data_IF_391847400753
#
_entry.id   IF_391847400753
#
_cell.length_a   1.000
_cell.length_b   1.000
_cell.length_c   1.000
_cell.angle_alpha   90.00
_cell.angle_beta   90.00
_cell.angle_gamma   90.00
#
_symmetry.space_group_name_H-M   'P 1'
#
loop_
_entity.id
_entity.type
_entity.pdbx_description
1 polymer ?
#
# COMPACT_ATOMS: atom_id res chain seq x y z
N UNK A 1 24.44 16.15 6.71
CA UNK A 1 24.43 15.12 6.11
C UNK A 1 22.76 14.93 5.99
N UNK A 2 21.88 14.78 4.87
CA UNK A 2 20.62 14.29 4.84
C UNK A 2 20.33 13.64 5.94
N UNK A 3 19.26 13.42 6.66
CA UNK A 3 18.82 12.64 7.64
C UNK A 3 17.79 11.81 6.54
N UNK A 4 18.50 10.50 6.79
CA UNK A 4 17.92 9.11 6.19
C UNK A 4 16.96 9.37 6.83
N UNK A 5 15.36 9.06 5.91
CA UNK A 5 14.02 9.11 5.88
C UNK A 5 13.48 7.54 5.59
N UNK A 6 12.54 6.77 6.32
CA UNK A 6 11.59 6.00 6.38
C UNK A 6 10.21 6.86 5.34
N UNK A 7 9.82 6.07 4.38
CA UNK A 7 8.61 6.66 3.80
C UNK A 7 7.45 5.27 4.16
N UNK A 8 6.63 5.13 4.84
CA UNK A 8 5.64 4.89 4.73
C UNK A 8 4.77 4.72 3.48
N UNK A 9 4.00 3.68 3.00
CA UNK A 9 2.89 4.35 1.67
C UNK A 9 1.99 3.52 2.49
N UNK A 10 0.77 4.63 2.93
CA UNK A 10 -0.63 3.68 4.16
C UNK A 10 -1.65 3.30 2.97
N UNK A 11 -2.38 2.61 3.41
CA UNK A 11 -3.87 2.34 2.79
C UNK A 11 -4.95 2.64 3.15
N UNK A 12 -6.19 2.68 2.00
CA UNK A 12 -7.17 2.77 2.81
C UNK A 12 -7.51 4.64 1.53
N UNK A 13 -7.07 5.24 0.85
CA UNK A 13 -7.28 6.30 0.11
C UNK A 13 -8.52 6.81 -0.14
N UNK A 14 -9.23 5.74 -0.17
CA UNK A 14 -10.98 5.95 -0.49
C UNK A 14 -11.70 5.16 0.92
N UNK A 15 -11.30 4.54 1.59
CA UNK A 15 -11.71 3.90 2.45
C UNK A 15 -11.66 3.89 3.50
N UNK A 16 -10.50 4.67 4.30
CA UNK A 16 -10.50 5.56 5.35
C UNK A 16 -10.53 7.21 5.62
N UNK A 17 -10.75 7.99 4.50
CA UNK A 17 -10.58 9.66 4.35
C UNK A 17 -10.56 10.23 5.44
N UNK A 18 -11.79 9.84 6.31
CA UNK A 18 -12.11 10.15 8.27
C UNK A 18 -11.28 10.15 8.78
N UNK A 19 -9.73 8.99 8.55
CA UNK A 19 -8.88 8.61 9.73
C UNK A 19 -8.29 9.53 9.26
N UNK A 20 -7.54 9.73 8.10
CA UNK A 20 -6.90 10.81 7.23
C UNK A 20 -6.92 12.58 7.13
N UNK A 21 -8.29 12.57 7.34
CA UNK A 21 -8.42 13.64 7.80
C UNK A 21 -8.10 14.27 9.37
N UNK A 22 -8.54 13.74 10.55
CA UNK A 22 -7.62 13.76 11.65
C UNK A 22 -6.23 13.37 11.63
N UNK A 23 -6.11 12.19 11.09
CA UNK A 23 -4.46 11.70 11.67
C UNK A 23 -3.55 13.01 10.62
N UNK A 24 -3.89 13.86 9.95
CA UNK A 24 -2.53 14.30 8.65
C UNK A 24 -2.46 15.88 9.39
N UNK A 25 -3.47 16.16 10.23
CA UNK A 25 -3.39 17.78 10.77
C UNK A 25 -2.48 17.40 11.83
N UNK A 26 -2.73 16.19 12.92
CA UNK A 26 -1.94 15.84 14.26
C UNK A 26 -0.33 16.00 13.58
N UNK A 27 0.03 14.82 12.30
CA UNK A 27 1.14 14.57 11.62
C UNK A 27 1.87 15.83 11.62
N UNK A 28 1.34 16.14 10.97
CA UNK A 28 1.99 17.98 10.25
C UNK A 28 1.95 19.36 11.58
N UNK A 29 1.33 18.84 12.59
CA UNK A 29 1.30 20.23 13.35
C UNK A 29 2.44 19.40 14.78
N UNK A 30 1.80 18.41 15.13
CA UNK A 30 2.32 17.85 16.35
C UNK A 30 3.73 16.83 15.93
N UNK A 31 4.19 17.21 15.27
CA UNK A 31 5.76 16.51 14.75
C UNK A 31 6.42 15.95 15.60
N UNK A 32 6.22 16.19 17.38
CA UNK A 32 7.05 15.64 18.26
C UNK A 32 6.57 14.48 18.37
N UNK A 33 5.59 14.44 18.35
CA UNK A 33 4.74 12.91 18.99
C UNK A 33 5.01 11.83 17.59
N UNK A 34 5.76 12.27 16.37
CA UNK A 34 6.45 11.01 15.66
C UNK A 34 7.89 11.17 15.72
N UNK A 35 7.95 9.70 14.76
CA UNK A 35 9.77 9.38 15.22
C UNK A 35 10.28 10.72 13.99
N UNK A 36 11.53 11.07 14.49
CA UNK A 36 11.75 11.96 13.09
C UNK A 36 12.37 11.67 11.82
N UNK A 37 12.83 10.27 12.04
CA UNK A 37 13.09 9.67 10.43
C UNK A 37 12.17 9.00 9.56
N UNK A 38 10.92 9.16 10.75
CA UNK A 38 9.84 8.67 9.12
C UNK A 38 9.10 9.67 8.57
N UNK A 39 8.32 9.35 7.58
CA UNK A 39 7.30 10.33 6.95
C UNK A 39 6.83 9.51 5.77
N UNK A 40 5.41 10.45 5.23
CA UNK A 40 4.57 9.92 4.49
C UNK A 40 4.84 9.52 3.46
N UNK A 41 4.78 8.68 2.51
CA UNK A 41 5.57 8.63 1.40
C UNK A 41 4.18 8.75 -0.05
N UNK A 42 3.16 7.84 0.65
CA UNK A 42 1.98 7.80 -0.13
C UNK A 42 0.65 7.28 0.47
N UNK A 43 -0.64 7.52 0.30
CA UNK A 43 -1.66 6.75 0.54
C UNK A 43 -2.42 6.31 -0.53
N UNK A 44 -2.43 5.10 -0.76
CA UNK A 44 -2.93 3.94 -1.55
C UNK A 44 -4.48 3.47 -1.35
N UNK A 45 -5.08 3.28 -2.95
CA UNK A 45 -6.69 2.49 -2.85
C UNK A 45 -7.32 3.13 -3.88
N UNK A 46 -8.47 2.01 -4.08
CA UNK A 46 -9.19 2.56 -5.15
C UNK A 46 -10.36 2.42 -4.48
N UNK A 47 -11.66 2.91 -5.15
CA UNK A 47 -13.05 2.76 -5.24
C UNK A 47 -13.70 1.09 -5.18
N UNK A 48 -14.06 0.67 -4.18
CA UNK A 48 -14.58 -1.31 -4.22
C UNK A 48 -15.27 -1.80 -5.88
N UNK A 49 -15.67 -0.88 -6.18
CA UNK A 49 -16.62 -0.94 -7.49
C UNK A 49 -15.59 -1.21 -8.62
N UNK A 50 -14.63 -0.52 -8.73
CA UNK A 50 -12.98 -0.64 -9.89
C UNK A 50 -13.03 -1.61 -10.58
N UNK A 51 -13.48 -2.07 -12.25
CA UNK A 51 -13.11 -2.87 -12.43
C UNK A 51 -11.62 -3.53 -12.85
N UNK A 52 -10.47 -2.46 -12.57
CA UNK A 52 -9.43 -2.67 -13.02
C UNK A 52 -8.46 -2.77 -11.18
N UNK A 53 -9.32 -3.08 -10.16
CA UNK A 53 -8.87 -3.29 -8.97
C UNK A 53 -8.78 -5.07 -9.00
N UNK A 54 -7.45 -5.62 -8.05
CA UNK A 54 -7.30 -6.57 -7.90
C UNK A 54 -6.73 -7.47 -6.69
N UNK A 55 -6.46 -6.38 -5.92
CA UNK A 55 -6.05 -6.49 -4.63
C UNK A 55 -7.08 -6.42 -3.37
N UNK A 56 -6.64 -7.35 -2.46
CA UNK A 56 -7.84 -7.36 -0.99
C UNK A 56 -8.27 -5.57 -0.76
N UNK A 57 -9.86 -5.38 -0.72
CA UNK A 57 -10.16 -3.64 -0.26
C UNK A 57 -11.12 -4.43 0.69
N UNK A 58 -11.60 -3.10 1.41
CA UNK A 58 -12.53 -2.94 1.96
C UNK A 58 -13.82 -2.27 1.21
N UNK A 59 -15.31 -1.66 1.98
CA UNK A 59 -15.88 -0.92 1.20
C UNK A 59 -15.24 0.76 1.89
N UNK A 60 -15.30 1.40 0.52
CA UNK A 60 -14.52 3.15 0.05
C UNK A 60 -15.12 3.54 -0.87
N UNK A 61 -16.20 4.76 -0.92
CA UNK A 61 -16.26 5.05 -1.67
C UNK A 61 -16.63 6.14 -1.95
N UNK A 62 -15.61 7.04 -0.77
CA UNK A 62 -15.56 8.57 -0.54
C UNK A 62 -15.31 9.35 -2.35
N UNK A 63 -15.76 10.74 -1.60
CA UNK A 63 -15.47 11.72 -3.42
C UNK A 63 -14.46 11.31 -3.24
N UNK A 64 -13.99 11.20 -4.94
CA UNK A 64 -12.73 11.33 -5.55
C UNK A 64 -11.76 12.32 -5.53
N UNK A 65 -12.61 13.58 -5.55
CA UNK A 65 -12.62 14.76 -5.58
C UNK A 65 -11.87 15.57 -4.32
N UNK A 66 -12.60 15.07 -3.00
CA UNK A 66 -12.10 15.39 -2.35
C UNK A 66 -10.98 14.46 -1.31
N UNK A 67 -10.86 13.07 -1.73
CA UNK A 67 -9.55 12.11 -0.88
C UNK A 67 -8.54 13.56 -2.04
N UNK A 68 -8.06 13.52 -2.89
CA UNK A 68 -7.36 14.29 -4.06
C UNK A 68 -7.45 15.39 -3.30
N UNK A 69 -8.13 16.14 -2.97
CA UNK A 69 -8.21 17.78 -2.13
C UNK A 69 -7.01 17.29 -0.71
N UNK A 70 -7.52 16.59 -0.34
CA UNK A 70 -6.61 16.32 1.21
C UNK A 70 -5.55 15.81 0.72
N UNK A 71 -4.98 14.79 -0.19
CA UNK A 71 -3.61 14.69 -0.21
C UNK A 71 -2.76 15.30 -1.02
N UNK A 72 -3.44 16.38 -1.14
CA UNK A 72 -2.90 17.91 -2.25
C UNK A 72 -2.34 18.90 -0.78
N UNK A 73 -3.75 19.19 -0.14
CA UNK A 73 -2.98 19.70 0.72
C UNK A 73 -1.76 19.39 1.81
N UNK A 74 -2.42 18.27 1.86
CA UNK A 74 -0.65 17.66 3.00
C UNK A 74 0.66 17.84 2.24
N UNK A 75 0.34 17.98 0.36
CA UNK A 75 1.58 17.08 -0.11
C UNK A 75 2.28 15.49 -0.05
N UNK A 76 0.92 15.14 0.11
CA UNK A 76 0.87 13.37 0.04
C UNK A 76 1.04 12.89 -1.11
N UNK A 77 1.07 11.90 -1.85
CA UNK A 77 1.18 11.18 -2.84
C UNK A 77 -0.38 10.79 -2.90
N UNK A 78 -0.92 10.52 -4.18
CA UNK A 78 -1.90 9.30 -3.95
C UNK A 78 -2.29 8.45 -4.84
N UNK A 79 -1.92 6.94 -4.68
CA UNK A 79 -2.16 5.98 -5.31
C UNK A 79 -3.65 5.42 -5.50
N UNK A 80 -3.52 4.76 -6.65
CA UNK A 80 -4.90 4.28 -7.07
C UNK A 80 -4.32 3.10 -7.51
N UNK A 81 -4.97 1.92 -7.10
CA UNK A 81 -4.67 0.73 -6.90
C UNK A 81 -5.54 -0.26 -8.02
N UNK A 82 -4.90 -0.48 -9.11
CA UNK A 82 -5.29 -0.87 -10.25
C UNK A 82 -4.41 -2.58 -10.51
N UNK A 83 -4.81 -3.34 -9.70
CA UNK A 83 -3.75 -4.44 -9.95
C UNK A 83 -4.56 -5.62 -10.18
N UNK A 84 -6.03 -5.59 -11.12
CA UNK A 84 -6.16 -6.79 -11.58
C UNK A 84 -5.23 -7.32 -12.46
N UNK A 85 -5.46 -8.62 -11.93
CA UNK A 85 -4.60 -9.54 -12.92
C UNK A 85 -5.27 -10.35 -14.18
N UNK A 86 -6.32 -10.00 -14.62
CA UNK A 86 -7.14 -10.42 -15.58
C UNK A 86 -7.83 -9.76 -16.69
N UNK A 87 -7.30 -8.50 -16.48
CA UNK A 87 -7.87 -7.49 -17.57
C UNK A 87 -7.77 -8.12 -19.03
N UNK A 88 -8.82 -7.42 -20.02
CA UNK A 88 -8.76 -7.89 -21.39
C UNK A 88 -8.91 -6.78 -21.90
N UNK A 89 -8.45 -6.14 -23.05
CA UNK A 89 -8.55 -4.92 -24.23
C UNK A 89 -9.80 -4.62 -23.74
N UNK A 90 -11.17 -5.02 -24.03
CA UNK A 90 -12.03 -4.70 -23.21
C UNK A 90 -12.62 -3.44 -21.98
N UNK A 91 -12.09 -4.39 -21.31
CA UNK A 91 -11.60 -3.57 -20.25
C UNK A 91 -11.10 -2.15 -19.67
N UNK A 92 -10.40 -1.94 -20.54
CA UNK A 92 -9.55 -0.57 -20.78
C UNK A 92 -10.46 0.50 -21.08
N UNK A 93 -11.97 0.22 -21.75
CA UNK A 93 -12.83 1.28 -22.04
C UNK A 93 -13.36 1.79 -20.64
N UNK A 94 -13.42 1.31 -19.48
CA UNK A 94 -14.21 0.82 -18.64
C UNK A 94 -13.58 2.44 -18.13
N UNK A 95 -15.69 3.45 -17.98
CA UNK A 95 -15.15 4.98 -17.92
C UNK A 95 -15.11 5.25 -16.58
N UNK A 96 -15.31 4.49 -15.58
CA UNK A 96 -14.90 5.22 -14.16
C UNK A 96 -13.61 5.30 -13.82
N UNK A 97 -12.96 4.22 -14.52
CA UNK A 97 -11.58 3.99 -14.01
C UNK A 97 -10.31 5.27 -14.83
N UNK A 98 -10.47 5.12 -16.21
CA UNK A 98 -10.19 6.08 -16.80
C UNK A 98 -10.58 7.55 -15.82
N UNK A 99 -11.92 8.20 -15.85
CA UNK A 99 -12.38 9.13 -14.94
C UNK A 99 -11.47 9.71 -13.80
N UNK A 100 -10.78 8.37 -13.00
CA UNK A 100 -9.83 8.41 -11.71
C UNK A 100 -8.48 8.92 -12.10
N UNK A 101 -8.40 8.09 -13.61
CA UNK A 101 -6.88 8.67 -13.98
C UNK A 101 -6.89 9.58 -14.61
N UNK A 102 -7.79 10.03 -15.00
CA UNK A 102 -7.77 11.66 -15.55
C UNK A 102 -8.20 12.60 -14.31
N UNK A 103 -8.33 12.44 -13.03
CA UNK A 103 -8.49 13.25 -12.46
C UNK A 103 -7.08 13.23 -11.39
N UNK A 104 -6.79 12.01 -11.00
CA UNK A 104 -5.34 11.93 -10.07
C UNK A 104 -4.18 12.18 -11.01
N UNK A 105 -4.29 12.39 -12.30
CA UNK A 105 -3.30 12.89 -13.30
C UNK A 105 -3.02 14.39 -13.60
N UNK A 106 -4.31 15.44 -13.52
CA UNK A 106 -4.21 16.57 -12.82
C UNK A 106 -2.82 17.27 -12.53
N UNK A 107 -2.41 18.15 -12.79
CA UNK A 107 -1.45 19.25 -12.22
C UNK A 107 -1.31 19.01 -10.54
N UNK A 108 -0.84 18.81 -10.17
CA UNK A 108 -0.52 18.72 -8.38
C UNK A 108 1.23 18.74 -7.80
N UNK A 109 1.49 19.57 -6.88
CA UNK A 109 2.76 19.55 -6.17
C UNK A 109 3.72 18.07 -6.13
N UNK A 110 2.68 16.86 -5.87
CA UNK A 110 2.96 16.07 -5.61
C UNK A 110 2.23 15.00 -6.66
N UNK A 111 3.16 14.23 -7.73
CA UNK A 111 2.86 13.49 -8.64
C UNK A 111 2.48 12.35 -8.23
N UNK A 112 1.03 12.00 -8.38
CA UNK A 112 -0.01 10.99 -8.19
C UNK A 112 0.08 9.81 -8.87
N UNK A 113 0.36 8.21 -8.83
CA UNK A 113 0.78 7.09 -9.37
C UNK A 113 -0.41 6.05 -9.53
N UNK A 114 -0.47 4.96 -9.91
CA UNK A 114 -1.21 3.52 -10.07
C UNK A 114 -0.02 2.48 -9.72
N UNK A 115 -0.67 1.82 -8.94
CA UNK A 115 -0.22 0.50 -8.25
C UNK A 115 -0.92 -0.61 -9.42
N UNK A 116 0.15 -1.05 -10.51
CA UNK A 116 -0.61 -2.21 -11.25
C UNK A 116 0.23 -2.89 -11.65
N UNK A 117 -0.71 -4.27 -11.90
CA UNK A 117 -0.22 -6.02 -12.19
C UNK A 117 -0.34 -5.98 -13.58
N UNK A 118 -1.02 -5.52 -14.67
CA UNK A 118 -1.55 -6.10 -15.84
C UNK A 118 -0.72 -5.35 -16.74
N UNK A 119 0.45 -5.98 -17.54
CA UNK A 119 1.59 -5.01 -18.70
C UNK A 119 0.45 -4.69 -19.62
N UNK A 120 -0.87 -4.82 -20.26
CA UNK A 120 -1.22 -4.44 -21.01
C UNK A 120 -2.42 -3.26 -20.34
N UNK A 121 -2.75 -2.89 -18.82
CA UNK A 121 -2.88 -1.95 -18.00
C UNK A 121 -1.88 -0.87 -18.28
N UNK A 122 -0.77 -1.47 -17.79
CA UNK A 122 0.78 -0.44 -18.14
C UNK A 122 0.79 0.24 -18.93
N UNK A 123 0.94 -0.65 -20.05
CA UNK A 123 0.83 -0.25 -21.67
C UNK A 123 0.26 0.91 -21.73
N UNK A 124 -1.43 0.50 -22.05
CA UNK A 124 -2.09 1.78 -22.08
C UNK A 124 -2.12 2.89 -21.00
N UNK A 125 -2.17 3.01 -19.70
CA UNK A 125 -1.71 4.25 -19.07
C UNK A 125 -0.84 4.62 -19.25
N UNK A 126 0.45 3.97 -19.20
CA UNK A 126 1.61 5.10 -19.98
C UNK A 126 1.27 5.88 -21.62
N UNK A 127 0.30 5.42 -22.09
CA UNK A 127 -0.23 6.04 -23.05
C UNK A 127 -1.10 7.26 -22.70
N UNK A 128 -1.97 6.97 -22.38
CA UNK A 128 -3.13 8.11 -22.19
C UNK A 128 -3.00 9.04 -20.52
N UNK A 129 -2.04 8.37 -19.62
CA UNK A 129 -1.75 8.93 -18.46
C UNK A 129 -0.50 9.20 -18.30
N UNK A 130 0.44 9.54 -19.28
CA UNK A 130 1.64 9.62 -18.88
C UNK A 130 2.29 11.02 -17.99
N UNK A 131 1.49 11.37 -17.37
CA UNK A 131 1.75 12.29 -15.99
C UNK A 131 1.85 11.59 -14.93
N UNK A 132 1.23 10.26 -14.67
CA UNK A 132 1.19 9.24 -13.73
C UNK A 132 2.68 8.42 -13.42
N UNK A 133 2.99 8.06 -11.88
CA UNK A 133 3.97 7.21 -11.92
C UNK A 133 3.15 5.50 -12.11
N UNK A 134 4.18 4.68 -11.94
CA UNK A 134 3.93 3.41 -11.96
C UNK A 134 4.18 2.77 -10.68
N UNK A 135 4.07 1.51 -9.96
CA UNK A 135 4.06 1.07 -8.70
C UNK A 135 3.97 -0.56 -9.35
N UNK A 136 4.87 -1.65 -9.11
CA UNK A 136 4.94 -2.96 -9.73
C UNK A 136 4.20 -3.55 -7.93
N UNK A 137 2.68 -4.22 -8.79
CA UNK A 137 1.51 -4.82 -7.61
C UNK A 137 2.61 -5.79 -6.58
N UNK A 138 2.27 -5.68 -5.23
CA UNK A 138 2.37 -7.63 -4.77
C UNK A 138 1.44 -8.67 -4.96
N UNK A 139 0.19 -8.10 -5.82
CA UNK A 139 -0.23 -9.27 -6.56
C UNK A 139 0.67 -9.97 -7.44
N UNK A 140 1.46 -9.34 -8.21
CA UNK A 140 2.21 -9.84 -8.66
C UNK A 140 2.77 -11.39 -8.34
N UNK A 141 2.96 -11.32 -6.92
CA UNK A 141 4.05 -12.69 -5.89
C UNK A 141 4.99 -12.87 -6.67
N UNK A 142 5.94 -12.12 -6.58
CA UNK A 142 6.97 -12.26 -6.61
C UNK A 142 8.27 -12.53 -5.24
N UNK A 143 8.18 -14.62 -5.89
CA UNK A 143 8.56 -14.73 -4.66
C UNK A 143 9.97 -15.31 -4.95
N UNK A 144 11.11 -14.86 -5.65
CA UNK A 144 12.11 -15.18 -6.47
C UNK A 144 12.60 -14.36 -6.33
N UNK A 145 14.13 -14.06 -5.55
CA UNK A 145 14.77 -12.98 -5.67
C UNK A 145 15.33 -12.30 -7.05
N UNK A 146 15.75 -13.36 -7.91
CA UNK A 146 15.57 -12.95 -9.67
C UNK A 146 14.18 -12.10 -10.17
N UNK A 147 13.32 -12.57 -10.15
CA UNK A 147 12.02 -11.79 -9.99
C UNK A 147 11.76 -10.54 -9.67
N UNK A 148 12.49 -10.53 -8.77
CA UNK A 148 12.18 -8.89 -7.61
C UNK A 148 13.71 -8.03 -8.44
N UNK A 149 14.81 -8.69 -8.48
CA UNK A 149 15.78 -7.70 -9.24
C UNK A 149 15.57 -7.13 -10.86
N UNK A 150 14.98 -8.52 -11.60
CA UNK A 150 14.29 -8.05 -12.83
C UNK A 150 13.48 -7.00 -12.81
N UNK A 151 12.33 -6.81 -11.81
CA UNK A 151 11.17 -5.61 -11.84
C UNK A 151 12.21 -4.44 -11.54
N UNK A 152 12.95 -4.69 -10.57
CA UNK A 152 13.49 -3.26 -10.29
C UNK A 152 14.31 -2.39 -11.19
N UNK A 153 14.91 -3.32 -12.04
CA UNK A 153 15.39 -2.94 -13.65
C UNK A 153 14.64 -2.20 -14.20
N UNK A 154 13.19 -2.76 -14.36
CA UNK A 154 12.81 -1.48 -14.97
C UNK A 154 12.27 -0.26 -14.63
N UNK A 155 12.81 0.50 -16.03
CA UNK A 155 12.46 1.94 -16.09
C UNK A 155 10.92 2.33 -15.79
N UNK A 156 9.55 1.76 -16.02
CA UNK A 156 8.89 2.27 -16.29
C UNK A 156 8.14 1.83 -14.80
N UNK A 157 8.79 0.99 -13.48
CA UNK A 157 8.29 1.37 -12.15
C UNK A 157 8.88 2.44 -11.55
N UNK A 158 8.58 3.39 -10.78
CA UNK A 158 8.80 3.65 -9.61
C UNK A 158 9.23 3.05 -8.24
N UNK A 159 8.43 2.57 -8.08
CA UNK A 159 8.13 1.73 -6.51
C UNK A 159 8.23 0.36 -6.96
N UNK A 160 8.62 -1.10 -6.35
CA UNK A 160 8.29 -2.88 -6.78
C UNK A 160 8.17 -3.54 -5.24
N UNK A 161 6.74 -3.59 -5.40
CA UNK A 161 6.45 -4.63 -4.19
C UNK A 161 6.56 -5.81 -4.09
N UNK A 162 7.70 -6.36 -3.97
CA UNK A 162 8.34 -7.85 -3.31
C UNK A 162 7.15 -8.73 -3.02
N UNK A 163 7.43 -10.05 -2.76
CA UNK A 163 6.32 -11.00 -1.92
C UNK A 163 7.39 -10.83 -0.41
N UNK A 164 6.18 -11.01 0.47
CA UNK A 164 6.74 -10.69 2.27
C UNK A 164 7.98 -11.77 2.29
N UNK A 165 7.55 -12.84 1.77
CA UNK A 165 8.92 -14.08 1.91
C UNK A 165 10.16 -13.32 1.50
N UNK A 166 10.45 -12.48 0.67
CA UNK A 166 11.28 -12.12 0.14
C UNK A 166 12.24 -10.71 1.32
N UNK A 167 10.84 -10.61 2.12
CA UNK A 167 11.81 -9.47 2.96
C UNK A 167 12.53 -9.86 4.13
N UNK A 168 13.39 -10.82 4.20
CA UNK A 168 14.49 -11.59 5.25
C UNK A 168 15.52 -11.48 4.24
N UNK A 169 15.23 -11.54 3.03
CA UNK A 169 16.05 -11.91 1.82
C UNK A 169 17.49 -11.00 2.08
N UNK A 170 18.40 -10.66 3.38
CA UNK A 170 19.10 -9.71 3.90
C UNK A 170 20.71 -9.83 2.74
N UNK A 171 20.91 -11.21 2.31
CA UNK A 171 22.17 -11.38 1.80
C UNK A 171 21.44 -11.05 0.04
N UNK A 172 20.90 -11.43 -0.34
CA UNK A 172 20.70 -11.11 -1.56
C UNK A 172 20.27 -9.58 -2.03
N UNK A 173 19.67 -8.70 -0.64
CA UNK A 173 18.55 -7.62 -0.88
C UNK A 173 20.08 -6.53 -0.89
N UNK A 174 20.94 -7.03 -0.09
CA UNK A 174 22.32 -6.12 0.59
C UNK A 174 23.01 -5.88 -0.97
N UNK A 175 22.97 -6.89 -1.84
CA UNK A 175 23.69 -6.91 -3.26
C UNK A 175 23.14 -6.07 -4.22
N UNK A 176 21.45 -5.80 -4.12
CA UNK A 176 21.22 -4.79 -5.08
C UNK A 176 21.79 -3.28 -5.21
N UNK A 177 21.89 -2.62 -6.28
CA UNK A 177 22.43 -1.44 -6.66
C UNK A 177 21.62 -0.49 -5.89
N UNK A 178 22.09 1.10 -5.60
CA UNK A 178 21.30 1.44 -4.92
C UNK A 178 20.11 1.87 -5.65
N UNK A 179 20.29 2.38 -7.14
CA UNK A 179 19.10 2.74 -7.58
C UNK A 179 17.61 1.77 -7.64
N UNK A 180 18.12 0.37 -7.24
CA UNK A 180 17.23 -0.60 -7.46
C UNK A 180 16.63 -0.68 -5.97
N UNK A 181 17.82 -0.57 -4.85
CA UNK A 181 16.94 -0.57 -3.24
C UNK A 181 15.92 0.81 -3.04
N UNK A 182 16.51 1.52 -3.86
CA UNK A 182 15.11 2.72 -3.91
C UNK A 182 14.31 2.94 -4.06
N UNK A 183 13.66 1.67 -5.15
CA UNK A 183 12.04 1.06 -5.86
C UNK A 183 11.87 0.06 -5.03
N UNK A 184 12.37 -0.42 -3.83
CA UNK A 184 11.57 -1.35 -3.79
C UNK A 184 11.37 -1.36 -2.29
N UNK A 185 9.51 -1.03 -2.05
CA UNK A 185 8.32 -0.62 -0.95
C UNK A 185 7.89 -2.03 -0.30
N UNK A 186 8.53 -1.88 0.74
CA UNK A 186 8.40 -3.72 1.73
C UNK A 186 7.09 -3.81 1.85
N UNK A 187 6.12 -4.90 2.05
CA UNK A 187 5.39 -4.93 2.69
C UNK A 187 5.32 -5.39 4.49
N UNK A 188 5.07 -4.59 4.66
CA UNK A 188 5.96 -4.72 6.25
C UNK A 188 5.17 -5.80 7.70
N UNK A 189 3.46 -5.54 7.35
CA UNK A 189 2.39 -6.23 8.58
C UNK A 189 1.81 -7.40 7.71
N UNK A 190 2.34 -8.22 6.52
CA UNK A 190 1.65 -9.45 6.18
C UNK A 190 0.98 -10.46 7.09
N UNK A 191 -0.01 -10.94 7.48
CA UNK A 191 -0.31 -12.10 7.90
C UNK A 191 -0.76 -13.17 7.33
N UNK A 192 -0.51 -13.08 5.72
CA UNK A 192 -0.66 -14.47 4.83
C UNK A 192 0.48 -15.46 5.54
N UNK A 193 0.21 -16.30 5.51
CA UNK A 193 1.12 -17.83 5.95
C UNK A 193 1.93 -18.00 5.07
N UNK A 194 3.22 -17.84 5.26
CA UNK A 194 4.61 -18.29 4.65
C UNK A 194 4.64 -18.97 3.76
N UNK A 195 3.91 -20.46 4.04
CA UNK A 195 4.00 -21.50 2.81
C UNK A 195 2.99 -21.74 2.22
N UNK A 196 2.17 -20.67 2.05
CA UNK A 196 1.00 -20.76 1.21
C UNK A 196 1.47 -20.77 -0.32
N UNK A 197 0.84 -21.18 -1.03
CA UNK A 197 1.09 -21.64 -2.61
C UNK A 197 -0.05 -20.72 -3.44
N UNK A 198 -0.88 -20.30 -2.53
CA UNK A 198 -2.37 -20.04 -3.48
C UNK A 198 -2.45 -18.31 -3.53
N UNK A 199 -1.42 -17.97 -3.01
CA UNK A 199 -1.69 -16.47 -2.59
C UNK A 199 -1.84 -16.00 -4.01
N UNK A 200 -1.23 -16.19 -5.49
CA UNK A 200 -1.65 -15.19 -6.50
C UNK A 200 -3.39 -15.85 -6.66
N UNK A 201 -3.59 -17.20 -6.86
CA UNK A 201 -4.91 -18.00 -7.30
C UNK A 201 -6.11 -16.67 -5.93
N UNK A 202 -5.92 -16.38 -5.05
CA UNK A 202 -6.21 -15.64 -3.86
C UNK A 202 -6.44 -14.55 -4.59
N UNK A 203 -5.44 -13.80 -5.14
CA UNK A 203 -5.92 -11.84 -6.08
C UNK A 203 -6.03 -12.44 -7.21
N UNK A 204 -6.38 -13.96 -8.27
CA UNK A 204 -6.97 -13.97 -9.07
C UNK A 204 -8.54 -14.07 -9.12
N UNK A 205 -8.57 -14.69 -8.23
CA UNK A 205 -10.32 -15.00 -7.04
C UNK A 205 -11.28 -13.21 -6.93
N UNK A 206 -10.43 -12.16 -6.61
CA UNK A 206 -10.65 -11.03 -6.12
C UNK A 206 -10.68 -10.10 -7.64
N UNK A 207 -9.53 -10.56 -8.74
CA UNK A 207 -9.50 -10.03 -9.90
C UNK A 207 -10.98 -10.43 -10.65
N UNK A 208 -11.59 -11.55 -10.36
CA UNK A 208 -12.46 -11.85 -11.03
C UNK A 208 -13.81 -11.36 -10.78
N UNK A 209 -14.11 -11.20 -9.12
CA UNK A 209 -15.20 -10.44 -8.28
C UNK A 209 -15.23 -9.10 -9.28
N UNK A 210 -14.03 -8.25 -9.70
CA UNK A 210 -14.35 -7.06 -9.81
C UNK A 210 -14.79 -6.94 -11.31
N UNK A 211 -14.39 -8.06 -12.08
CA UNK A 211 -14.71 -7.97 -13.41
C UNK A 211 -16.38 -8.39 -13.80
N UNK A 212 -16.79 -8.98 -12.43
CA UNK A 212 -18.51 -9.12 -12.60
C UNK A 212 -18.35 -10.79 -12.65
N UNK A 213 -17.53 -11.61 -12.93
CA UNK A 213 -17.94 -12.55 -12.95
C UNK A 213 -17.99 -13.77 -11.48
N UNK A 214 -19.02 -14.67 -12.21
CA UNK A 214 -19.48 -15.75 -10.79
C UNK A 214 -18.22 -16.70 -10.75
N UNK A 215 -17.76 -16.64 -9.59
CA UNK A 215 -16.89 -17.63 -9.70
C UNK A 215 -16.61 -18.11 -7.74
N UNK A 216 -16.81 -19.36 -7.49
CA UNK A 216 -16.24 -19.50 -5.91
C UNK A 216 -15.66 -18.83 -5.18
N UNK A 217 -16.13 -18.91 -3.92
CA UNK A 217 -15.03 -18.15 -2.96
C UNK A 217 -13.67 -18.35 -2.90
N UNK A 218 -12.82 -18.11 -2.54
CA UNK A 218 -11.53 -18.55 -2.33
C UNK A 218 -11.15 -19.09 -0.81
N UNK A 219 -11.61 -19.85 -0.28
CA UNK A 219 -11.19 -20.45 0.93
C UNK A 219 -9.83 -20.67 1.50
N UNK A 220 -9.44 -19.67 2.59
CA UNK A 220 -7.64 -19.88 2.35
C UNK A 220 -7.93 -20.77 3.72
N UNK A 221 -6.98 -22.01 3.15
CA UNK A 221 -6.46 -23.56 3.81
C UNK A 221 -5.00 -23.03 4.86
N UNK A 222 -4.96 -21.71 4.82
CA UNK A 222 -3.43 -21.71 6.09
C UNK A 222 -4.15 -22.07 7.04
N UNK A 223 -2.88 -22.27 8.06
CA UNK A 223 -3.48 -22.53 9.36
C UNK A 223 -3.83 -21.53 10.32
N UNK A 224 -4.88 -21.37 11.06
CA UNK A 224 -5.85 -20.02 11.83
C UNK A 224 -6.09 -18.98 10.37
N UNK A 225 -6.30 -19.68 9.60
CA UNK A 225 -6.70 -18.50 8.76
C UNK A 225 -8.44 -18.31 9.35
N UNK A 226 -9.11 -18.78 10.21
CA UNK A 226 -10.79 -18.76 10.46
C UNK A 226 -10.35 -17.51 11.63
N UNK A 227 -9.23 -16.94 12.65
CA UNK A 227 -9.21 -16.03 13.42
C UNK A 227 -9.65 -15.01 12.41
N UNK A 228 -9.16 -14.63 11.35
CA UNK A 228 -8.53 -13.21 10.20
C UNK A 228 -7.40 -12.91 10.54
N UNK A 229 -7.45 -11.75 9.99
CA UNK A 229 -6.29 -10.62 10.76
C UNK A 229 -6.14 -10.27 11.96
N UNK A 230 -5.43 -10.89 12.46
CA UNK A 230 -4.86 -9.83 13.82
C UNK A 230 -3.06 -9.63 13.63
N UNK A 231 -3.18 -8.23 14.13
CA UNK A 231 -1.88 -7.50 14.22
C UNK A 231 -0.72 -8.27 15.16
N UNK A 232 -0.61 -8.92 16.04
CA UNK A 232 -0.12 -9.77 16.58
C UNK A 232 -0.03 -10.85 16.33
N UNK A 233 -0.78 -11.30 14.77
CA UNK A 233 -0.43 -12.45 14.32
C UNK A 233 0.61 -12.24 13.46
N UNK A 234 0.75 -11.04 12.46
CA UNK A 234 1.30 -10.33 11.59
C UNK A 234 2.67 -10.41 12.57
N UNK A 235 2.84 -9.96 13.56
CA UNK A 235 3.78 -9.53 14.43
C UNK A 235 4.99 -10.95 14.57
N UNK A 236 3.98 -12.19 14.35
CA UNK A 236 4.79 -13.77 14.47
C UNK A 236 4.72 -14.25 13.30
N UNK A 237 4.74 -13.40 12.53
CA UNK A 237 5.40 -13.54 10.82
C UNK A 237 6.88 -13.48 10.04
N UNK A 238 7.47 -15.08 9.76
CA UNK A 238 8.68 -14.18 9.57
C UNK A 238 9.00 -13.64 8.69
N UNK A 239 7.99 -12.99 7.92
CA UNK A 239 8.59 -11.62 7.14
C UNK A 239 8.01 -10.86 7.55
N UNK A 240 7.61 -10.65 9.17
CA UNK A 240 7.22 -9.05 9.39
C UNK A 240 8.26 -8.27 9.32
N UNK A 241 8.29 -6.99 9.31
CA UNK A 241 9.10 -5.76 9.34
C UNK A 241 8.53 -5.05 10.28
N UNK A 242 9.53 -5.11 11.47
CA UNK A 242 8.93 -3.66 12.79
C UNK A 242 9.91 -3.09 12.72
N UNK A 243 9.69 -2.12 13.75
CA UNK A 243 10.51 -0.51 13.60
C UNK A 243 11.86 -0.56 14.01
N UNK A 244 12.36 -1.71 14.65
CA UNK A 244 13.86 -1.98 14.87
C UNK A 244 14.40 -2.38 13.88
N UNK A 245 13.86 -3.37 13.26
CA UNK A 245 13.77 -4.02 11.66
C UNK A 245 14.44 -2.68 10.91
N UNK A 246 13.19 -2.03 10.48
CA UNK A 246 13.58 -0.66 9.88
C UNK A 246 14.78 0.00 10.33
N UNK A 247 14.74 0.74 11.14
CA UNK A 247 15.88 1.34 11.83
C UNK A 247 17.62 0.71 11.92
N UNK A 248 17.38 -0.28 12.17
CA UNK A 248 18.57 -0.81 12.69
C UNK A 248 19.35 -2.07 11.18
N UNK A 249 17.99 -2.28 10.83
CA UNK A 249 18.89 -2.92 9.43
C UNK A 249 18.51 -2.21 8.26
N UNK A 250 17.24 -1.59 7.69
CA UNK A 250 16.63 -1.71 6.11
C UNK A 250 17.36 -0.35 6.08
N UNK A 251 17.30 0.83 6.93
CA UNK A 251 18.18 2.23 6.57
C UNK A 251 19.24 1.91 6.46
N UNK A 252 19.90 1.46 7.13
CA UNK A 252 21.26 0.91 7.13
C UNK A 252 21.60 0.13 6.22
N UNK A 253 21.09 -0.86 5.44
CA UNK A 253 21.61 -0.72 4.14
C UNK A 253 21.03 0.01 2.81
N UNK A 254 20.31 0.96 2.82
CA UNK A 254 20.02 1.79 1.97
C UNK A 254 18.31 1.62 1.67
N UNK A 255 17.69 1.04 2.15
CA UNK A 255 16.31 0.89 1.81
C UNK A 255 15.26 1.69 2.77
N UNK A 256 14.06 2.68 2.12
CA UNK A 256 13.65 3.79 2.69
C UNK A 256 12.15 3.65 2.20
N UNK A 257 11.43 2.54 1.54
CA UNK A 257 10.15 2.51 1.28
C UNK A 257 9.49 1.70 1.64
N UNK A 258 8.51 1.44 2.74
CA UNK A 258 7.46 0.59 3.71
C UNK A 258 6.55 0.44 3.03
N UNK A 259 5.67 -0.55 2.84
CA UNK A 259 4.15 -0.61 2.93
C UNK A 259 3.45 -0.74 4.25
N UNK A 260 2.22 -0.32 4.68
CA UNK A 260 1.17 -1.03 5.60
C UNK A 260 0.34 -1.72 4.68
N UNK A 261 0.01 -2.66 4.70
CA UNK A 261 -1.09 -3.35 4.69
C UNK A 261 -2.25 -3.11 5.32
N UNK A 262 -3.51 -2.98 5.43
CA UNK A 262 -4.80 -3.12 5.61
C UNK A 262 -6.34 -2.51 5.10
N UNK A 263 -6.34 -2.06 3.83
CA UNK A 263 -7.31 -1.73 3.11
C UNK A 263 -8.42 -2.69 3.13
N UNK A 264 -8.72 -3.76 3.86
CA UNK A 264 -10.09 -4.51 4.38
C UNK A 264 -10.14 -4.91 5.83
N UNK A 265 -9.13 -4.05 6.79
CA UNK A 265 -8.98 -4.39 7.81
C UNK A 265 -10.00 -3.66 8.89
N UNK A 266 -10.14 -2.35 8.26
CA UNK A 266 -11.04 -1.04 8.97
C UNK A 266 -9.71 0.04 9.11
N UNK A 267 -10.80 0.81 9.95
CA UNK A 267 -9.72 2.34 10.34
C UNK A 267 -9.33 2.08 11.52
N UNK A 268 -9.88 1.44 12.64
CA UNK A 268 -9.62 1.33 13.97
C UNK A 268 -8.32 0.60 14.03
N UNK A 269 -7.87 -0.98 13.20
CA UNK A 269 -6.69 -1.03 13.17
C UNK A 269 -5.55 -0.67 12.23
N UNK A 270 -6.01 0.24 11.65
CA UNK A 270 -5.12 0.86 10.55
C UNK A 270 -4.34 2.05 11.59
N UNK A 271 -5.15 2.34 12.20
CA UNK A 271 -5.17 3.45 13.54
C UNK A 271 -3.79 2.67 14.46
N UNK A 272 -3.66 1.41 14.82
CA UNK A 272 -2.76 0.89 15.60
C UNK A 272 -1.85 0.78 14.64
N UNK A 273 -1.90 0.59 13.47
CA UNK A 273 -0.74 0.31 12.55
C UNK A 273 0.21 1.83 12.30
N UNK A 274 -0.71 2.90 12.44
CA UNK A 274 0.01 4.29 12.76
C UNK A 274 0.73 4.33 13.82
N UNK A 275 -0.14 4.26 15.17
CA UNK A 275 0.68 4.36 15.92
C UNK A 275 1.93 3.56 16.58
N UNK A 276 1.67 2.38 15.83
CA UNK A 276 2.56 1.01 16.39
C UNK A 276 4.25 1.65 15.40
N UNK A 277 3.87 1.95 13.78
CA UNK A 277 5.20 2.33 13.22
C UNK A 277 5.66 3.59 12.93
N UNK A 278 4.60 4.61 13.07
CA UNK A 278 5.06 5.83 13.39
C UNK A 278 4.94 6.97 14.50
N UNK A 279 4.10 6.38 15.48
CA UNK A 279 4.31 7.69 16.72
C UNK A 279 5.09 6.57 17.90
N UNK A 280 5.75 7.91 18.26
CA UNK A 280 6.90 7.65 19.61
C UNK A 280 5.99 7.31 20.74
N UNK A 281 6.25 5.68 21.50
CA UNK A 281 5.78 5.27 22.57
C UNK A 281 4.82 6.26 23.48
N UNK A 282 5.31 7.05 23.98
CA UNK A 282 5.08 8.16 25.00
C UNK A 282 4.21 8.86 24.48
N UNK A 283 4.04 9.18 23.46
CA UNK A 283 2.93 9.68 22.67
C UNK A 283 1.51 8.92 21.93
N UNK A 284 1.27 7.53 22.05
CA UNK A 284 0.49 6.39 21.50
C UNK A 284 -1.04 6.96 22.13
N UNK A 285 -0.82 7.02 22.97
CA UNK A 285 -2.46 7.26 24.40
C UNK A 285 -2.95 8.21 23.31
N UNK A 286 -1.90 9.41 23.91
CA UNK A 286 -2.50 10.85 23.26
C UNK A 286 -2.99 10.74 22.12
N UNK A 287 -2.18 10.42 20.73
CA UNK A 287 -2.66 10.59 19.23
C UNK A 287 -3.90 9.62 19.34
N UNK A 288 -4.12 8.33 19.89
CA UNK A 288 -5.03 7.70 20.12
C UNK A 288 -6.36 8.32 20.36
N UNK A 289 -6.25 9.53 21.75
CA UNK A 289 -7.37 9.66 22.67
C UNK A 289 -7.71 11.11 21.32
N UNK A 290 -6.90 11.83 20.86
CA UNK A 290 -7.05 12.88 19.90
C UNK A 290 -8.14 12.42 18.70
N UNK A 291 -7.78 11.25 18.25
CA UNK A 291 -8.66 10.88 16.67
C UNK A 291 -9.80 10.22 17.40
N UNK A 292 -9.89 9.75 18.37
CA UNK A 292 -11.17 8.89 19.13
C UNK A 292 -12.39 10.19 19.11
N UNK A 293 -11.83 11.33 20.31
CA UNK A 293 -12.52 12.23 20.82
C UNK A 293 -13.24 13.07 19.74
N UNK A 294 -12.49 13.22 18.61
CA UNK A 294 -12.40 14.36 18.01
C UNK A 294 -13.96 13.53 16.72
N UNK A 295 -14.54 12.58 17.19
CA UNK A 295 -15.64 12.05 16.33
C UNK A 295 -15.37 11.17 15.28
N UNK A 296 -14.06 10.70 15.17
CA UNK A 296 -13.59 9.85 13.27
C UNK A 296 -13.93 8.37 14.14
N UNK A 297 -14.10 7.89 15.08
CA UNK A 297 -14.51 6.32 15.14
C UNK A 297 -15.60 6.10 16.67
N UNK A 298 -16.54 7.15 16.16
CA UNK A 298 -18.21 6.76 16.69
C UNK A 298 -18.61 5.39 16.60
N UNK A 299 -17.91 4.31 17.22
CA UNK A 299 -18.47 2.95 17.30
C UNK A 299 -19.35 2.09 17.85
N UNK A 300 -20.48 4.14 18.29
CA UNK A 300 -21.69 3.61 19.26
C UNK A 300 -22.47 3.54 18.56
#
# INVERSE_FOLDING_TARGET
>A
MKQEKAYYHLPGLFEFYELYREFLPLFRVHREYFYDWCDIGSIYGAPADCVWGGGRAGFGEHDPKEVLALTREYGISARLTFSNSLLREEHLSDKKCNALCALFEQENPVQSGVIVHSELLLDYLKTHYPQLYFVSSTTKVLTEFQQLRAETAREEFRYVVPDFRLNKAFGELDSLPQAQKDKVEFLCNECCWVGCRDRKRCYENVSRKNLGESCPEHICTAPGSEEGYRFSKAMKNPGFIGIRDIQDVYMPMGFSNFKIEGRGLGSALVLEFLLYYMTKPEYQLHVREAIYLDNMLDLF
#
